data_IF_575342694245
#
_entry.id   IF_575342694245
#
_cell.length_a   1.000
_cell.length_b   1.000
_cell.length_c   1.000
_cell.angle_alpha   90.00
_cell.angle_beta   90.00
_cell.angle_gamma   90.00
#
_symmetry.space_group_name_H-M   'P 1'
#
loop_
_entity.id
_entity.type
_entity.pdbx_description
1 polymer ?
#
# COMPACT_ATOMS: atom_id res chain seq x y z
N UNK A 1 -19.09 -2.47 -1.74
CA UNK A 1 -17.57 -2.47 -1.66
C UNK A 1 -17.24 -3.25 -3.54
N UNK A 2 -16.09 -2.40 -3.79
CA UNK A 2 -16.32 -2.63 -5.39
C UNK A 2 -15.44 -3.46 -5.56
N UNK A 3 -16.14 -4.46 -6.33
CA UNK A 3 -15.76 -6.50 -6.31
C UNK A 3 -14.80 -6.32 -6.93
N UNK A 4 -13.70 -5.53 -7.56
CA UNK A 4 -12.62 -5.87 -8.92
C UNK A 4 -11.13 -6.20 -8.22
N UNK A 5 -10.69 -5.88 -6.89
CA UNK A 5 -9.83 -5.88 -6.12
C UNK A 5 -9.48 -6.64 -5.30
N UNK A 6 -8.67 -7.41 -5.16
CA UNK A 6 -8.31 -8.57 -4.13
C UNK A 6 -6.50 -8.12 -3.71
N UNK A 7 -6.43 -8.43 -2.15
CA UNK A 7 -5.66 -8.12 -1.53
C UNK A 7 -4.27 -8.84 -2.00
N UNK A 8 -3.20 -8.59 -2.14
CA UNK A 8 -1.87 -9.22 -2.75
C UNK A 8 -0.91 -9.55 -1.40
N UNK A 9 -0.26 -8.32 -0.96
CA UNK A 9 0.49 -8.37 -0.09
C UNK A 9 0.74 -6.20 0.70
N UNK A 10 1.26 -6.74 1.82
CA UNK A 10 2.13 -5.60 2.41
C UNK A 10 3.07 -5.38 2.27
N UNK A 11 3.21 -3.61 1.37
CA UNK A 11 4.68 -3.54 1.32
C UNK A 11 5.19 -2.57 2.37
N UNK A 12 6.23 -3.12 2.83
CA UNK A 12 6.85 -2.55 3.89
C UNK A 12 7.65 -1.06 3.30
N UNK A 13 7.75 -0.26 3.79
CA UNK A 13 8.64 0.93 3.39
C UNK A 13 9.97 0.57 4.35
N UNK A 14 11.30 0.15 3.31
CA UNK A 14 12.77 -0.06 4.17
C UNK A 14 13.21 1.40 3.50
N UNK A 15 14.09 2.18 4.47
CA UNK A 15 14.98 3.13 4.41
C UNK A 15 15.43 3.69 2.88
N UNK A 16 15.15 4.67 1.85
CA UNK A 16 14.95 4.27 0.84
C UNK A 16 14.43 3.97 -0.56
N UNK A 17 13.35 3.48 -0.05
CA UNK A 17 12.42 2.82 -1.10
C UNK A 17 11.49 4.12 -1.28
N UNK A 18 11.07 4.13 -2.64
CA UNK A 18 10.43 5.25 -3.41
C UNK A 18 8.32 5.68 -3.15
N UNK A 19 8.59 4.75 -2.10
CA UNK A 19 6.55 4.90 -1.50
C UNK A 19 6.86 4.68 0.09
N UNK A 20 6.24 5.61 0.53
CA UNK A 20 5.58 4.82 2.14
C UNK A 20 4.74 3.49 2.10
N UNK A 21 4.52 2.64 3.19
CA UNK A 21 4.15 1.54 3.40
C UNK A 21 2.93 1.53 2.92
N UNK A 22 2.35 0.42 1.81
CA UNK A 22 0.87 0.45 1.66
C UNK A 22 0.69 -0.68 1.55
N UNK A 23 -0.71 -1.51 1.52
CA UNK A 23 -1.36 -2.72 1.39
C UNK A 23 -1.70 -2.05 -0.32
N UNK A 24 -1.02 -3.30 -1.01
CA UNK A 24 -1.56 -3.73 -2.83
C UNK A 24 -2.85 -4.51 -2.95
N UNK A 25 -3.94 -4.05 -3.51
CA UNK A 25 -4.64 -4.66 -3.97
C UNK A 25 -4.40 -5.18 -5.27
N UNK A 26 -4.67 -6.18 -5.93
CA UNK A 26 -4.65 -6.31 -7.75
C UNK A 26 -6.04 -6.24 -7.95
N UNK A 27 -6.14 -5.29 -9.04
CA UNK A 27 -7.78 -5.60 -10.28
C UNK A 27 -7.36 -7.03 -10.98
N UNK A 28 -9.03 -7.67 -10.37
CA UNK A 28 -9.02 -8.95 -11.06
C UNK A 28 -8.96 -9.34 -12.57
N UNK A 29 -9.37 -8.06 -12.96
CA UNK A 29 -9.68 -7.99 -15.00
C UNK A 29 -8.37 -7.02 -15.36
N UNK A 30 -7.56 -6.32 -14.98
CA UNK A 30 -6.81 -5.69 -15.34
C UNK A 30 -5.15 -5.54 -14.43
N UNK A 31 -4.12 -5.27 -15.10
CA UNK A 31 -2.55 -4.56 -14.57
C UNK A 31 -2.82 -3.79 -13.54
N UNK A 32 -3.90 -3.12 -13.29
CA UNK A 32 -4.38 -1.65 -12.67
C UNK A 32 -4.21 -2.60 -10.97
N UNK A 33 -3.10 -1.95 -9.92
CA UNK A 33 -3.25 -2.12 -8.71
C UNK A 33 -3.99 -0.77 -8.09
N UNK A 34 -4.28 -1.26 -6.79
CA UNK A 34 -4.75 0.32 -5.82
C UNK A 34 -3.76 -0.13 -4.54
N UNK A 35 -2.93 0.94 -4.33
CA UNK A 35 -2.18 1.16 -2.83
C UNK A 35 -2.89 1.81 -1.85
N UNK A 36 -3.40 1.21 -1.19
CA UNK A 36 -4.03 1.98 0.20
C UNK A 36 -3.13 2.32 1.43
N UNK A 37 -2.91 3.26 1.54
CA UNK A 37 -1.82 3.58 2.41
C UNK A 37 -2.68 3.68 4.36
N UNK A 38 -1.93 3.75 5.00
CA UNK A 38 -2.18 3.93 6.51
C UNK A 38 -3.42 5.06 6.92
N UNK A 39 -3.50 5.78 6.13
CA UNK A 39 -4.96 6.83 6.42
C UNK A 39 -5.85 6.80 5.98
N UNK A 40 -5.91 5.35 5.42
CA UNK A 40 -7.08 4.79 3.89
C UNK A 40 -6.99 5.78 2.73
N UNK A 41 -6.20 6.50 2.65
CA UNK A 41 -5.76 7.29 1.13
C UNK A 41 -4.96 6.10 0.26
N UNK A 42 -5.85 6.46 -1.31
CA UNK A 42 -5.22 5.30 -2.22
C UNK A 42 -4.38 6.32 -3.35
N UNK A 43 -3.73 5.23 -4.06
CA UNK A 43 -3.08 5.76 -5.55
C UNK A 43 -3.35 4.15 -6.44
N UNK A 44 -3.79 4.49 -7.65
CA UNK A 44 -3.67 3.86 -8.79
C UNK A 44 -2.36 3.34 -9.10
N UNK A 45 -1.45 2.45 -9.49
CA UNK A 45 -0.26 1.91 -10.11
C UNK A 45 -0.83 1.04 -10.97
N UNK A 46 0.22 1.15 -12.32
CA UNK A 46 0.36 -0.06 -13.15
C UNK A 46 1.45 -1.25 -12.48
N UNK A 47 0.83 -2.76 -11.79
CA UNK A 47 1.65 -3.06 -11.48
C UNK A 47 2.23 -4.30 -12.61
N UNK A 48 3.94 -4.78 -12.43
CA UNK A 48 4.36 -5.65 -13.39
C UNK A 48 4.31 -6.77 -13.14
N UNK A 49 4.31 -7.60 -14.17
CA UNK A 49 4.02 -9.32 -13.93
C UNK A 49 4.82 -9.85 -13.16
N UNK A 50 5.84 -8.89 -12.84
CA UNK A 50 7.55 -9.77 -12.07
C UNK A 50 6.71 -9.09 -10.20
N UNK A 51 6.19 -8.54 -10.17
CA UNK A 51 4.98 -8.54 -8.17
C UNK A 51 4.03 -9.17 -8.26
N UNK A 52 3.56 -9.69 -9.88
CA UNK A 52 2.20 -11.16 -9.18
C UNK A 52 3.36 -11.91 -9.08
N UNK A 53 4.32 -12.02 -9.56
CA UNK A 53 5.24 -13.97 -9.72
C UNK A 53 6.30 -13.42 -8.28
N UNK A 54 6.20 -12.62 -7.49
CA UNK A 54 7.09 -12.85 -6.38
C UNK A 54 6.14 -12.27 -4.83
N UNK A 55 5.47 -13.42 -5.08
CA UNK A 55 4.43 -14.00 -3.78
C UNK A 55 4.98 -13.87 -2.43
N UNK A 56 6.51 -13.74 -2.47
CA UNK A 56 7.41 -13.58 -1.15
C UNK A 56 7.16 -12.18 -0.32
N UNK A 57 6.24 -11.07 -0.54
CA UNK A 57 5.95 -10.46 0.12
C UNK A 57 5.05 -10.41 1.33
N UNK A 58 5.54 -10.16 2.14
CA UNK A 58 4.24 -10.27 3.88
C UNK A 58 3.27 -9.66 3.67
N UNK A 59 2.44 -10.73 3.53
CA UNK A 59 1.17 -11.10 3.67
C UNK A 59 0.38 -10.58 5.34
N UNK A 60 0.72 -9.32 5.55
CA UNK A 60 -0.17 -8.66 6.61
C UNK A 60 -2.06 -8.84 6.69
N UNK A 61 -1.85 -8.34 7.46
CA UNK A 61 -3.63 -7.93 7.23
C UNK A 61 -3.83 -7.61 6.17
N UNK A 62 -5.38 -7.52 5.74
CA UNK A 62 -5.72 -6.82 4.37
C UNK A 62 -6.53 -5.60 4.36
N UNK A 63 -6.83 -5.72 5.87
CA UNK A 63 -7.47 -3.59 6.10
C UNK A 63 -6.43 -3.48 7.12
N UNK A 64 -5.92 -1.92 7.13
CA UNK A 64 -5.06 -1.40 8.15
C UNK A 64 -5.85 -1.35 9.37
N UNK A 65 -7.37 -1.65 9.51
CA UNK A 65 -8.00 -1.85 11.04
C UNK A 65 -7.89 -3.10 11.92
N UNK A 66 -7.12 -3.69 10.88
CA UNK A 66 -7.37 -5.01 11.75
C UNK A 66 -5.87 -5.56 11.83
N UNK A 67 -5.13 -4.53 11.52
CA UNK A 67 -3.27 -4.98 11.95
C UNK A 67 -3.61 -3.97 13.74
N UNK A 68 -2.29 -4.36 14.31
CA UNK A 68 -2.00 -3.83 15.61
C UNK A 68 -2.30 -1.87 15.48
N UNK A 69 -2.82 -1.84 17.12
CA UNK A 69 -2.86 0.09 17.08
C UNK A 69 -1.33 0.78 17.10
N UNK A 70 -0.69 0.07 17.65
CA UNK A 70 0.64 0.38 17.38
C UNK A 70 1.50 0.37 16.40
N UNK A 71 1.18 -0.40 15.32
CA UNK A 71 1.78 -0.85 14.31
C UNK A 71 0.99 0.92 13.18
N UNK A 72 -0.31 0.73 13.48
CA UNK A 72 -1.10 1.48 11.96
C UNK A 72 -0.80 3.10 12.56
N UNK A 73 -0.53 3.15 14.17
CA UNK A 73 0.33 4.41 14.90
C UNK A 73 1.60 5.16 14.16
N UNK A 74 2.41 4.11 14.20
CA UNK A 74 3.83 4.07 13.90
C UNK A 74 3.64 4.61 12.10
N UNK A 75 2.92 3.25 10.82
CA UNK A 75 3.00 4.18 9.64
C UNK A 75 1.77 5.31 9.68
N UNK A 76 1.02 5.86 10.43
CA UNK A 76 0.77 7.01 10.01
C UNK A 76 1.82 8.01 9.97
N UNK A 77 2.47 7.95 11.16
CA UNK A 77 3.48 8.94 10.90
C UNK A 77 4.36 8.53 10.40
N UNK A 78 4.86 7.63 9.83
CA UNK A 78 6.01 7.45 8.99
C UNK A 78 4.98 7.89 7.42
N UNK A 79 4.18 7.91 7.20
CA UNK A 79 3.05 8.61 6.03
C UNK A 79 3.32 9.91 5.85
N UNK A 80 2.92 10.69 7.47
CA UNK A 80 3.03 12.37 7.22
C UNK A 80 4.29 12.66 7.57
N UNK A 81 5.10 12.38 7.66
CA UNK A 81 6.94 12.64 7.02
C UNK A 81 7.12 12.45 6.16
N UNK A 82 6.59 11.63 5.31
CA UNK A 82 6.81 11.06 4.37
C UNK A 82 6.13 12.22 3.13
N UNK A 83 5.31 12.25 3.33
CA UNK A 83 4.14 13.59 2.95
C UNK A 83 4.37 14.74 3.14
N UNK A 84 5.33 15.13 4.17
CA UNK A 84 6.08 16.45 4.41
C UNK A 84 7.51 16.60 3.39
N UNK A 85 8.06 15.57 3.03
CA UNK A 85 9.32 15.94 2.76
C UNK A 85 9.20 15.61 1.18
N UNK A 86 7.87 15.18 0.51
CA UNK A 86 7.46 14.88 -0.89
C UNK A 86 6.23 15.61 -1.00
N UNK A 87 5.70 16.64 -1.44
CA UNK A 87 4.83 17.37 -1.30
C UNK A 87 4.25 17.02 -2.39
N UNK A 88 4.65 16.93 -3.64
CA UNK A 88 4.48 15.71 -5.19
C UNK A 88 3.66 14.53 -5.06
N UNK A 89 3.94 14.37 -3.49
CA UNK A 89 3.48 12.55 -3.57
C UNK A 89 1.79 12.92 -3.76
N UNK A 90 0.88 12.84 -4.14
CA UNK A 90 -0.72 12.63 -4.06
C UNK A 90 -1.34 11.41 -3.95
N UNK A 91 -2.62 11.52 -3.09
CA UNK A 91 -3.36 10.25 -3.45
C UNK A 91 -5.09 11.02 -3.39
N UNK A 92 -5.88 9.88 -3.43
CA UNK A 92 -7.44 10.03 -3.74
C UNK A 92 -7.93 9.99 -1.58
#
# INVERSE_FOLDING_TARGET
>A
MNSNYKYVYTFFHVSGSILPSHKVFKNLTDNQAKLVFADNSCMYAVVSDWISNNRHLDTRKSTWKEESELFLSNELKALALYRDRNPSFKTE
#
